data_IF_479507631705
#
_entry.id   IF_479507631705
#
_cell.length_a   1.000
_cell.length_b   1.000
_cell.length_c   1.000
_cell.angle_alpha   90.00
_cell.angle_beta   90.00
_cell.angle_gamma   90.00
#
_symmetry.space_group_name_H-M   'P 1'
#
loop_
_entity.id
_entity.type
_entity.pdbx_description
1 polymer ?
#
# COMPACT_ATOMS: atom_id res chain seq x y z
N UNK A 1 37.29 -15.83 -30.26
CA UNK A 1 36.96 -16.07 -31.75
C UNK A 1 35.67 -16.47 -31.77
N UNK A 2 34.64 -15.93 -31.66
CA UNK A 2 33.01 -15.96 -31.45
C UNK A 2 32.36 -15.72 -32.86
N UNK A 3 32.31 -16.43 -33.95
CA UNK A 3 31.61 -15.92 -35.19
C UNK A 3 30.47 -15.84 -35.39
N UNK A 4 29.90 -14.37 -35.70
CA UNK A 4 28.68 -14.32 -36.11
C UNK A 4 27.95 -15.33 -36.87
N UNK A 5 26.53 -14.84 -36.59
CA UNK A 5 25.69 -15.71 -37.34
C UNK A 5 24.40 -14.37 -37.07
N UNK A 6 24.40 -13.90 -38.55
CA UNK A 6 23.05 -13.10 -38.73
C UNK A 6 21.90 -13.66 -38.73
N UNK A 7 20.73 -13.51 -38.38
CA UNK A 7 19.45 -13.92 -38.43
C UNK A 7 18.29 -12.73 -39.09
N UNK A 8 18.19 -12.89 -40.11
CA UNK A 8 16.94 -11.49 -40.68
C UNK A 8 15.61 -12.04 -40.32
N UNK A 9 14.57 -11.05 -39.93
CA UNK A 9 13.63 -11.40 -39.71
C UNK A 9 12.64 -10.43 -39.61
N UNK A 10 11.57 -9.97 -40.49
CA UNK A 10 11.20 -8.63 -40.20
C UNK A 10 10.06 -9.39 -39.59
N UNK A 11 9.41 -7.96 -38.45
CA UNK A 11 8.06 -8.60 -37.41
C UNK A 11 7.63 -7.01 -37.51
N UNK A 12 7.04 -6.51 -38.32
CA UNK A 12 5.85 -5.65 -38.60
C UNK A 12 5.80 -4.82 -36.67
N UNK A 13 5.78 -3.27 -37.19
CA UNK A 13 5.18 -2.25 -36.24
C UNK A 13 3.84 -2.19 -36.14
N UNK A 14 3.92 -2.82 -34.61
CA UNK A 14 2.49 -2.76 -34.27
C UNK A 14 2.74 -1.11 -33.13
N UNK A 15 2.10 -0.57 -33.93
CA UNK A 15 1.78 1.27 -33.59
C UNK A 15 0.92 0.86 -32.71
N UNK A 16 1.37 1.43 -31.44
CA UNK A 16 0.60 1.69 -29.91
C UNK A 16 -0.20 2.55 -30.41
N UNK A 17 -1.55 2.35 -30.66
CA UNK A 17 -2.63 3.77 -30.56
C UNK A 17 -2.39 4.25 -29.36
N UNK A 18 -1.75 5.96 -29.33
CA UNK A 18 -2.08 7.03 -28.40
C UNK A 18 -3.62 6.71 -28.41
N UNK A 19 -3.87 7.00 -26.84
CA UNK A 19 -5.15 6.97 -26.31
C UNK A 19 -5.63 8.76 -26.98
N UNK A 20 -6.93 8.50 -27.39
CA UNK A 20 -6.84 10.25 -28.13
C UNK A 20 -6.99 10.84 -26.77
N UNK A 21 -7.00 12.25 -26.37
CA UNK A 21 -6.87 12.91 -25.12
C UNK A 21 -8.00 13.96 -24.87
N UNK A 22 -8.15 12.74 -23.35
CA UNK A 22 -10.03 13.29 -23.43
C UNK A 22 -10.35 14.52 -23.10
N UNK A 23 -11.15 14.55 -23.61
CA UNK A 23 -11.99 16.14 -23.43
C UNK A 23 -11.96 16.93 -22.23
N UNK A 24 -11.70 18.04 -21.93
CA UNK A 24 -11.38 18.83 -20.51
C UNK A 24 -13.23 18.53 -20.23
N UNK A 25 -13.34 18.15 -19.01
CA UNK A 25 -14.87 17.92 -18.56
C UNK A 25 -15.35 19.20 -17.69
N UNK A 26 -16.42 19.75 -17.62
CA UNK A 26 -16.85 20.52 -16.98
C UNK A 26 -16.78 20.27 -15.62
N UNK A 27 -16.44 21.09 -14.78
CA UNK A 27 -16.02 20.90 -13.52
C UNK A 27 -17.97 20.92 -12.53
N UNK A 28 -17.74 19.67 -11.53
CA UNK A 28 -19.14 19.55 -10.79
C UNK A 28 -19.31 21.07 -10.35
N UNK A 29 -20.54 21.19 -9.69
CA UNK A 29 -21.06 22.02 -9.12
C UNK A 29 -20.40 22.32 -7.71
N UNK A 30 -19.74 23.09 -7.56
CA UNK A 30 -18.48 23.52 -5.90
C UNK A 30 -19.78 23.74 -4.99
N UNK A 31 -21.04 23.89 -4.78
CA UNK A 31 -21.59 23.97 -3.97
C UNK A 31 -21.77 23.00 -2.87
N UNK A 32 -21.48 23.18 -1.75
CA UNK A 32 -21.36 22.47 -0.69
C UNK A 32 -19.72 22.45 -0.20
N UNK A 33 -19.64 22.18 1.60
CA UNK A 33 -18.85 21.39 2.41
C UNK A 33 -17.70 20.57 1.84
N UNK A 34 -18.38 20.25 0.85
CA UNK A 34 -17.04 18.75 0.39
C UNK A 34 -17.37 18.80 -1.55
N UNK A 35 -16.53 18.15 -1.88
CA UNK A 35 -16.57 18.09 -3.42
C UNK A 35 -16.46 16.56 -3.14
N UNK A 36 -17.48 16.36 -4.83
CA UNK A 36 -17.91 14.78 -4.67
C UNK A 36 -18.02 14.77 -6.05
N UNK A 37 -16.70 13.43 -6.31
CA UNK A 37 -17.18 12.36 -7.32
C UNK A 37 -17.93 11.43 -7.66
N UNK A 38 -18.54 10.75 -8.24
CA UNK A 38 -19.60 9.20 -8.38
C UNK A 38 -18.53 8.49 -9.43
N UNK A 39 -18.72 6.94 -8.48
CA UNK A 39 -18.16 6.19 -9.56
C UNK A 39 -18.98 4.90 -9.22
N UNK A 40 -19.26 4.65 -10.60
CA UNK A 40 -20.30 3.35 -10.99
C UNK A 40 -19.25 2.22 -12.00
N UNK A 41 -19.50 1.24 -11.61
CA UNK A 41 -18.95 -0.65 -12.35
C UNK A 41 -19.41 -0.18 -14.09
N UNK A 42 -20.61 0.21 -13.88
CA UNK A 42 -21.28 0.09 -15.30
C UNK A 42 -21.12 1.56 -15.49
N UNK A 43 -20.48 2.43 -15.06
CA UNK A 43 -20.50 3.89 -15.02
C UNK A 43 -19.67 4.39 -16.90
N UNK A 44 -19.05 5.78 -17.10
CA UNK A 44 -18.40 6.06 -18.20
C UNK A 44 -17.70 7.24 -18.22
N UNK A 45 -16.22 6.85 -18.65
CA UNK A 45 -15.29 7.86 -18.52
C UNK A 45 -14.83 9.18 -19.34
N UNK A 46 -16.29 9.18 -20.20
CA UNK A 46 -16.94 10.63 -20.66
C UNK A 46 -17.29 11.20 -19.96
N UNK A 47 -18.28 10.64 -18.97
CA UNK A 47 -19.09 11.37 -17.84
C UNK A 47 -18.48 12.42 -16.72
N UNK A 48 -18.83 13.09 -16.26
CA UNK A 48 -18.36 14.39 -15.38
C UNK A 48 -18.32 13.88 -14.00
N UNK A 49 -18.90 12.73 -13.79
CA UNK A 49 -18.98 12.10 -12.22
C UNK A 49 -19.74 12.95 -10.93
N UNK A 50 -20.32 13.78 -12.25
CA UNK A 50 -21.07 14.74 -10.75
C UNK A 50 -22.09 14.39 -9.76
N UNK A 51 -23.01 13.54 -10.32
CA UNK A 51 -24.22 12.84 -9.93
C UNK A 51 -24.20 11.16 -10.15
N UNK A 52 -24.64 10.02 -8.99
CA UNK A 52 -25.15 9.11 -9.26
C UNK A 52 -25.18 8.02 -10.78
N UNK A 53 -25.56 9.19 -11.38
CA UNK A 53 -26.32 9.04 -12.89
C UNK A 53 -25.53 9.57 -14.16
N UNK A 54 -24.22 10.04 -13.67
CA UNK A 54 -23.49 10.75 -14.51
C UNK A 54 -22.10 9.85 -13.86
N UNK A 55 -22.12 9.19 -12.96
CA UNK A 55 -20.40 8.38 -12.51
C UNK A 55 -19.98 7.83 -13.66
N UNK A 56 -18.55 8.39 -13.10
CA UNK A 56 -17.64 7.67 -13.74
C UNK A 56 -17.07 6.23 -13.89
N UNK A 57 -16.09 5.28 -14.83
CA UNK A 57 -15.95 4.19 -14.70
C UNK A 57 -14.63 4.32 -13.63
N UNK A 58 -13.95 4.70 -13.90
CA UNK A 58 -12.27 4.63 -13.34
C UNK A 58 -11.78 5.51 -12.26
N UNK A 59 -10.59 5.04 -11.47
CA UNK A 59 -10.05 5.63 -10.65
C UNK A 59 -9.43 7.19 -11.48
N UNK A 60 -8.62 6.99 -12.51
CA UNK A 60 -8.06 7.44 -13.50
C UNK A 60 -8.97 8.63 -13.98
N UNK A 61 -10.30 8.80 -14.58
CA UNK A 61 -11.04 9.43 -14.89
C UNK A 61 -11.27 10.34 -13.47
N UNK A 62 -11.25 9.57 -12.17
CA UNK A 62 -11.25 10.61 -11.05
C UNK A 62 -10.59 11.51 -10.71
N UNK A 63 -9.38 10.84 -10.78
CA UNK A 63 -7.88 12.07 -11.22
C UNK A 63 -7.64 13.27 -11.89
N UNK A 64 -8.11 12.72 -13.09
CA UNK A 64 -8.31 13.42 -14.43
C UNK A 64 -8.87 14.66 -13.71
N UNK A 65 -10.37 14.79 -13.27
CA UNK A 65 -11.50 15.65 -13.25
C UNK A 65 -11.03 16.29 -11.38
N UNK A 66 -10.76 15.91 -10.28
CA UNK A 66 -9.98 16.10 -9.55
C UNK A 66 -8.87 17.33 -9.85
N UNK A 67 -8.18 17.49 -11.17
CA UNK A 67 -6.77 17.71 -11.13
C UNK A 67 -7.48 18.73 -12.04
N UNK A 68 -8.27 18.53 -12.92
CA UNK A 68 -9.40 19.76 -13.87
C UNK A 68 -9.99 20.99 -13.00
N UNK A 69 -10.47 20.27 -11.69
CA UNK A 69 -11.18 21.24 -10.75
C UNK A 69 -10.46 22.07 -9.87
N UNK A 70 -9.12 21.45 -9.25
CA UNK A 70 -8.64 21.96 -8.38
C UNK A 70 -9.34 22.41 -6.92
N UNK A 71 -10.06 21.59 -6.40
CA UNK A 71 -10.80 21.74 -4.96
C UNK A 71 -10.08 22.57 -3.91
N UNK A 72 -10.88 23.21 -3.41
CA UNK A 72 -9.97 23.94 -2.48
C UNK A 72 -10.96 23.32 -0.88
N UNK A 73 -10.89 22.53 -1.06
CA UNK A 73 -12.21 21.42 0.38
C UNK A 73 -11.61 20.45 0.06
N UNK A 74 -12.11 19.14 1.41
CA UNK A 74 -12.68 17.87 1.54
C UNK A 74 -13.16 17.40 0.21
N UNK A 75 -12.38 16.38 -0.63
CA UNK A 75 -13.42 15.29 -1.84
C UNK A 75 -13.61 13.99 -0.85
N UNK A 76 -14.99 13.68 -2.01
CA UNK A 76 -15.65 12.38 -1.47
C UNK A 76 -15.65 11.93 -3.18
N UNK A 77 -14.86 10.76 -3.11
CA UNK A 77 -14.67 9.48 -4.00
C UNK A 77 -15.90 8.36 -3.76
N UNK A 78 -17.49 8.84 -4.28
CA UNK A 78 -18.38 7.88 -3.72
C UNK A 78 -18.23 6.51 -4.93
N UNK A 79 -18.32 5.57 -4.59
CA UNK A 79 -18.11 4.40 -5.22
C UNK A 79 -19.44 3.39 -5.06
N UNK A 80 -19.90 3.52 -5.91
CA UNK A 80 -21.05 2.36 -6.36
C UNK A 80 -20.90 0.88 -6.01
N UNK A 81 -21.42 0.28 -5.40
CA UNK A 81 -21.62 -1.11 -5.32
C UNK A 81 -21.42 -1.71 -6.65
N UNK A 82 -20.41 -2.72 -7.05
CA UNK A 82 -19.94 -3.49 -8.60
C UNK A 82 -18.73 -3.72 -8.60
N UNK A 83 -18.15 -4.53 -9.23
CA UNK A 83 -16.71 -5.06 -10.07
C UNK A 83 -16.41 -4.49 -10.66
N UNK A 84 -15.35 -3.76 -10.26
CA UNK A 84 -14.40 -3.14 -10.97
C UNK A 84 -13.52 -3.70 -11.66
N UNK A 85 -13.54 -3.84 -12.96
CA UNK A 85 -12.39 -5.05 -13.23
C UNK A 85 -11.10 -4.05 -14.20
N UNK A 86 -10.21 -3.95 -13.38
CA UNK A 86 -9.40 -2.87 -13.73
C UNK A 86 -7.67 -3.47 -13.56
N UNK A 87 -7.42 -4.14 -14.92
CA UNK A 87 -6.30 -5.13 -14.98
C UNK A 87 -4.62 -4.11 -14.69
N UNK A 88 -4.88 -3.04 -14.73
CA UNK A 88 -3.86 -1.97 -14.90
C UNK A 88 -3.80 -1.04 -13.58
N UNK A 89 -2.79 -1.01 -13.05
CA UNK A 89 -2.11 -0.36 -11.96
C UNK A 89 -2.83 1.31 -12.15
N UNK A 90 -3.28 1.84 -10.94
CA UNK A 90 -3.77 3.25 -10.62
C UNK A 90 -2.54 3.34 -10.19
N UNK A 91 -1.84 4.98 -11.13
CA UNK A 91 -0.90 5.33 -10.69
C UNK A 91 -1.57 6.90 -10.15
N UNK A 92 -1.47 7.11 -8.61
CA UNK A 92 -2.06 8.27 -8.02
C UNK A 92 -1.26 9.37 -7.81
N UNK A 93 -1.24 10.90 -8.05
CA UNK A 93 -0.21 11.61 -7.96
C UNK A 93 -1.12 13.06 -7.69
N UNK A 94 -1.81 13.13 -7.51
CA UNK A 94 -2.67 14.41 -6.81
C UNK A 94 -3.61 14.23 -5.55
N UNK A 95 -3.34 15.39 -4.45
CA UNK A 95 -3.54 16.53 -3.95
C UNK A 95 -4.35 16.96 -3.70
N UNK A 96 -5.08 17.50 -2.18
CA UNK A 96 -5.46 18.61 -2.03
C UNK A 96 -5.25 18.93 -0.94
N UNK A 97 -4.14 20.36 -0.87
CA UNK A 97 -3.69 20.91 0.23
C UNK A 97 -4.62 21.21 1.54
N UNK A 98 -3.87 20.49 2.14
CA UNK A 98 -5.22 20.92 3.21
C UNK A 98 -6.10 19.64 3.38
N UNK A 99 -6.19 19.13 2.69
CA UNK A 99 -7.66 18.88 2.59
C UNK A 99 -7.65 17.34 2.68
N UNK A 100 -8.49 16.39 2.94
CA UNK A 100 -8.85 14.72 3.00
C UNK A 100 -8.82 14.45 1.36
N UNK A 101 -9.06 13.44 0.86
CA UNK A 101 -9.47 12.73 -0.48
C UNK A 101 -9.58 11.48 -0.04
N UNK A 102 -11.07 11.47 0.17
CA UNK A 102 -11.86 10.19 0.66
C UNK A 102 -12.50 9.36 -0.50
N UNK A 103 -11.94 7.93 -0.48
CA UNK A 103 -12.62 6.85 -1.45
C UNK A 103 -13.58 5.76 -0.67
N UNK A 104 -15.08 6.13 -0.73
CA UNK A 104 -15.63 5.18 -0.18
C UNK A 104 -16.79 4.49 -0.94
N UNK A 105 -17.67 3.83 -0.09
CA UNK A 105 -18.79 3.21 -0.64
C UNK A 105 -20.37 4.27 -0.80
N UNK A 106 -20.46 4.50 -1.86
CA UNK A 106 -21.63 5.97 -2.12
C UNK A 106 -22.87 6.14 -0.92
N UNK A 107 -22.96 4.78 -0.27
CA UNK A 107 -24.03 4.99 1.11
C UNK A 107 -22.98 5.03 2.38
N UNK A 108 -22.01 5.45 2.32
CA UNK A 108 -21.31 5.10 3.53
C UNK A 108 -20.99 6.23 4.59
N UNK A 109 -21.04 6.52 5.80
CA UNK A 109 -20.75 7.46 6.81
C UNK A 109 -19.50 6.94 7.61
N UNK A 110 -18.04 8.27 7.74
CA UNK A 110 -17.51 7.43 8.34
C UNK A 110 -17.69 7.14 10.08
N UNK A 111 -17.52 6.43 10.82
CA UNK A 111 -18.36 6.22 11.45
C UNK A 111 -18.93 4.92 11.86
N UNK A 112 -19.66 4.90 11.04
CA UNK A 112 -21.07 3.52 10.74
C UNK A 112 -19.89 2.34 10.22
N UNK A 113 -20.79 1.31 10.99
CA UNK A 113 -20.46 -0.09 10.67
C UNK A 113 -19.96 -0.49 8.66
N UNK A 114 -19.61 -1.76 8.50
CA UNK A 114 -19.50 -2.11 7.17
C UNK A 114 -20.97 -1.95 6.72
N UNK A 115 -20.92 -1.44 5.58
CA UNK A 115 -22.36 -1.64 4.76
C UNK A 115 -22.78 -2.67 4.54
N UNK A 116 -24.08 -2.82 4.81
CA UNK A 116 -24.98 -3.87 4.82
C UNK A 116 -25.30 -4.75 3.26
N UNK A 117 -25.36 -3.63 2.50
CA UNK A 117 -25.35 -3.88 0.96
C UNK A 117 -24.29 -4.51 0.18
N UNK A 118 -23.24 -4.70 1.09
CA UNK A 118 -21.78 -4.78 0.56
C UNK A 118 -20.73 -4.02 0.12
N UNK A 119 -19.81 -3.91 -0.35
CA UNK A 119 -18.96 -3.16 -0.56
C UNK A 119 -18.11 -3.20 -2.16
N UNK A 120 -17.68 -1.89 -2.68
CA UNK A 120 -16.77 -1.97 -4.36
C UNK A 120 -15.67 -3.18 -4.31
N UNK A 121 -15.73 -3.76 -4.89
CA UNK A 121 -14.70 -4.75 -5.53
C UNK A 121 -13.79 -4.27 -6.49
N UNK A 122 -12.89 -4.03 -6.03
CA UNK A 122 -11.63 -3.75 -7.59
C UNK A 122 -11.09 -4.99 -7.70
N UNK A 123 -11.04 -6.04 -8.90
CA UNK A 123 -10.44 -7.21 -9.69
C UNK A 123 -9.52 -6.62 -10.63
N UNK A 124 -8.14 -7.08 -10.43
CA UNK A 124 -7.14 -6.92 -11.07
C UNK A 124 -7.36 -7.75 -12.13
N UNK A 125 -7.72 -9.23 -11.79
CA UNK A 125 -8.65 -10.59 -13.09
C UNK A 125 -6.76 -11.22 -12.93
N UNK A 126 -5.91 -11.13 -12.11
CA UNK A 126 -4.45 -11.80 -12.06
C UNK A 126 -3.44 -10.34 -12.37
N UNK A 127 -3.60 -9.20 -12.38
CA UNK A 127 -2.61 -8.26 -12.83
C UNK A 127 -1.81 -8.41 -12.18
N UNK A 128 0.04 -8.04 -13.01
CA UNK A 128 0.83 -7.67 -12.27
C UNK A 128 0.78 -6.11 -11.58
N UNK A 129 1.96 -6.05 -10.60
CA UNK A 129 1.93 -4.76 -10.07
C UNK A 129 0.63 -4.33 -9.42
N UNK A 130 0.69 -3.49 -8.72
CA UNK A 130 -0.03 -2.94 -7.47
C UNK A 130 -1.66 -2.48 -8.21
N UNK A 131 -2.47 -2.60 -7.40
CA UNK A 131 -3.90 -2.17 -7.77
C UNK A 131 -3.88 -0.64 -8.05
N UNK A 132 -3.39 -0.04 -6.47
CA UNK A 132 -2.84 1.62 -6.64
C UNK A 132 -1.68 1.93 -5.73
N UNK A 133 -1.00 2.97 -6.58
CA UNK A 133 0.04 3.38 -6.09
C UNK A 133 0.15 5.01 -6.22
N UNK A 134 -0.16 5.75 -5.02
CA UNK A 134 0.17 6.96 -4.47
C UNK A 134 1.33 7.30 -4.32
N UNK A 135 2.09 8.52 -5.45
CA UNK A 135 3.00 8.74 -5.06
C UNK A 135 3.37 10.13 -5.16
N UNK A 136 4.15 10.83 -4.11
CA UNK A 136 4.11 12.06 -4.36
C UNK A 136 4.57 13.20 -5.60
N UNK A 137 4.27 14.06 -5.93
CA UNK A 137 4.74 14.29 -7.15
C UNK A 137 6.29 15.28 -7.17
N UNK A 138 7.14 15.51 -8.30
CA UNK A 138 8.15 16.35 -7.68
C UNK A 138 7.91 17.78 -6.68
N UNK A 139 7.50 18.97 -7.06
CA UNK A 139 7.24 20.00 -6.59
C UNK A 139 6.13 19.68 -5.35
N UNK A 140 5.34 18.46 -5.01
CA UNK A 140 4.80 18.75 -3.67
C UNK A 140 5.69 18.04 -2.11
N UNK A 141 5.53 19.37 -1.55
CA UNK A 141 7.01 19.48 -0.05
C UNK A 141 6.53 18.15 0.44
N UNK A 142 5.61 17.60 0.59
CA UNK A 142 4.73 16.13 1.30
C UNK A 142 3.81 16.75 2.66
N UNK A 143 4.20 16.46 3.68
CA UNK A 143 3.29 16.23 5.12
C UNK A 143 1.92 15.46 4.79
N UNK A 144 0.91 16.45 5.54
CA UNK A 144 -0.36 15.54 5.31
C UNK A 144 -0.98 15.49 3.99
N UNK A 145 -0.93 14.19 3.47
CA UNK A 145 -1.80 13.48 2.21
C UNK A 145 -3.32 13.43 2.65
N UNK A 146 -3.29 12.84 3.37
CA UNK A 146 -5.02 12.66 3.90
C UNK A 146 -5.87 11.95 2.99
N UNK A 147 -5.23 11.13 2.28
CA UNK A 147 -5.70 9.78 1.50
C UNK A 147 -6.63 8.82 2.20
N UNK A 148 -8.02 8.61 2.33
CA UNK A 148 -8.46 7.90 2.96
C UNK A 148 -9.49 6.89 2.38
N UNK A 149 -8.99 5.79 2.64
CA UNK A 149 -9.57 4.50 2.28
C UNK A 149 -10.54 3.78 2.80
N UNK A 150 -11.92 3.63 2.68
CA UNK A 150 -13.28 2.80 3.43
C UNK A 150 -13.58 1.87 3.07
N UNK A 151 -13.88 0.48 3.61
CA UNK A 151 -14.76 -0.36 2.91
C UNK A 151 -14.81 -0.55 1.13
N UNK A 152 -13.49 -1.11 1.22
CA UNK A 152 -12.92 -1.45 -0.21
C UNK A 152 -12.98 -2.69 -0.50
N UNK A 153 -13.13 -3.47 -1.37
CA UNK A 153 -12.25 -4.69 -1.27
C UNK A 153 -11.46 -4.70 -2.86
N UNK A 154 -10.12 -5.33 -2.52
CA UNK A 154 -8.88 -4.99 -3.43
C UNK A 154 -8.56 -6.79 -3.93
N UNK A 155 -8.74 -6.88 -4.89
CA UNK A 155 -8.27 -8.39 -4.96
C UNK A 155 -8.17 -8.98 -6.91
N UNK A 156 -6.83 -10.40 -6.62
CA UNK A 156 -6.27 -10.84 -7.89
C UNK A 156 -5.62 -9.68 -8.76
N UNK A 157 -4.57 -9.21 -7.36
CA UNK A 157 -3.55 -8.65 -8.19
C UNK A 157 -2.31 -9.45 -7.36
N UNK A 158 -0.93 -8.47 -7.88
CA UNK A 158 0.02 -8.93 -7.12
C UNK A 158 0.27 -8.32 -6.13
N UNK A 159 0.16 -6.76 -5.83
CA UNK A 159 0.41 -6.03 -4.66
C UNK A 159 -0.93 -4.90 -4.41
N UNK A 160 -1.54 -4.77 -3.21
CA UNK A 160 -2.97 -4.20 -3.04
C UNK A 160 -2.63 -2.83 -3.08
N UNK A 161 -2.38 -2.01 -2.41
CA UNK A 161 -2.19 -0.44 -2.15
C UNK A 161 -0.79 0.27 -1.67
N UNK A 162 -0.10 1.02 -2.09
CA UNK A 162 1.08 1.53 -2.29
C UNK A 162 0.63 3.22 -1.97
N UNK A 163 1.48 3.87 -1.02
CA UNK A 163 1.36 5.09 -0.97
C UNK A 163 3.21 5.71 0.01
N UNK A 164 3.33 6.41 -1.20
CA UNK A 164 5.24 6.91 -1.23
C UNK A 164 5.50 7.73 -1.17
N UNK A 165 6.42 8.44 -0.30
CA UNK A 165 6.88 9.90 -0.06
C UNK A 165 8.07 9.88 -0.82
N UNK A 166 8.65 11.16 -1.54
CA UNK A 166 10.08 11.39 -2.03
C UNK A 166 10.88 10.76 -1.32
N UNK A 167 12.38 10.01 -1.92
CA UNK A 167 13.70 9.87 -1.29
C UNK A 167 14.61 10.24 -2.22
N UNK A 168 15.71 10.83 -1.75
CA UNK A 168 17.20 11.16 -2.51
C UNK A 168 18.01 9.73 -1.59
N UNK A 169 18.95 9.91 -2.23
CA UNK A 169 20.26 9.19 -2.16
C UNK A 169 21.64 9.81 -1.72
N UNK A 170 21.93 9.85 -0.28
CA UNK A 170 23.43 10.32 0.20
C UNK A 170 24.13 9.07 0.74
N UNK A 171 25.27 9.47 0.39
CA UNK A 171 25.94 8.10 0.74
C UNK A 171 26.06 6.98 1.10
N UNK A 172 24.92 6.59 -0.08
CA UNK A 172 24.71 5.35 -0.16
C UNK A 172 22.88 4.86 0.81
N UNK A 173 22.88 6.16 1.38
CA UNK A 173 21.87 5.77 1.95
C UNK A 173 20.24 6.64 1.66
N UNK A 174 19.42 5.42 1.79
CA UNK A 174 17.93 6.22 0.58
C UNK A 174 17.47 6.75 1.53
N UNK A 175 17.16 8.34 1.55
CA UNK A 175 16.83 9.08 3.10
C UNK A 175 15.48 9.86 2.44
N UNK A 176 15.08 10.32 3.43
CA UNK A 176 13.38 11.03 2.69
C UNK A 176 13.83 12.86 2.05
N UNK A 177 13.21 12.99 1.06
CA UNK A 177 13.74 14.04 -0.09
C UNK A 177 12.64 15.32 0.66
N UNK A 178 10.87 14.55 1.19
CA UNK A 178 10.38 15.55 1.88
C UNK A 178 9.74 14.88 3.02
N UNK A 179 8.77 15.96 3.59
CA UNK A 179 8.54 15.72 4.83
C UNK A 179 7.15 14.17 4.48
N UNK A 180 7.15 13.25 3.83
CA UNK A 180 6.75 12.40 3.53
C UNK A 180 5.00 12.42 3.33
N UNK A 181 4.51 11.41 2.66
CA UNK A 181 3.01 10.92 2.51
C UNK A 181 1.82 10.74 3.70
N UNK A 182 1.76 11.65 4.45
CA UNK A 182 1.41 11.44 6.18
C UNK A 182 0.10 11.37 6.24
N UNK A 183 -0.55 11.03 7.50
CA UNK A 183 -2.04 10.67 8.11
C UNK A 183 -2.98 10.53 7.10
N UNK A 184 -2.69 9.31 6.40
CA UNK A 184 -3.48 8.52 5.73
C UNK A 184 -4.16 7.73 6.16
N UNK A 185 -5.18 7.28 5.91
CA UNK A 185 -6.64 6.11 6.70
C UNK A 185 -6.59 5.06 5.65
N UNK A 186 -6.27 3.62 6.34
CA UNK A 186 -6.89 2.53 5.90
C UNK A 186 -7.68 2.09 6.58
N UNK A 187 -9.13 1.95 6.66
CA UNK A 187 -9.73 1.63 7.54
C UNK A 187 -11.05 0.88 6.47
N UNK A 188 -11.29 -0.65 7.24
CA UNK A 188 -12.01 -1.56 6.70
C UNK A 188 -12.14 -2.28 5.80
N UNK A 189 -10.84 -1.90 5.11
CA UNK A 189 -11.00 -2.37 4.19
C UNK A 189 -10.42 -3.91 4.14
N UNK A 190 -10.85 -5.02 2.69
CA UNK A 190 -10.67 -6.50 2.50
C UNK A 190 -9.19 -5.85 1.10
N UNK A 191 -8.35 -6.78 1.39
CA UNK A 191 -6.88 -6.97 0.73
C UNK A 191 -7.49 -8.65 0.51
N UNK A 192 -7.74 -9.09 -0.62
CA UNK A 192 -7.47 -10.99 -0.80
C UNK A 192 -7.42 -10.93 -1.87
N UNK A 193 -6.82 -12.75 -1.70
CA UNK A 193 -6.19 -13.28 -2.72
C UNK A 193 -5.38 -12.38 -3.95
N UNK A 194 -4.28 -11.93 -3.01
CA UNK A 194 -2.66 -10.87 -3.79
C UNK A 194 -2.03 -11.99 -3.95
N UNK A 195 -0.51 -11.78 -4.46
CA UNK A 195 0.36 -12.57 -4.77
C UNK A 195 0.50 -13.37 -5.85
N UNK A 196 1.26 -13.76 -6.42
CA UNK A 196 1.77 -14.92 -7.53
C UNK A 196 0.89 -16.29 -7.41
N UNK A 197 0.08 -16.61 -6.51
CA UNK A 197 -0.30 -17.71 -6.27
C UNK A 197 -1.92 -17.63 -6.63
N UNK A 198 -2.38 -16.22 -6.87
CA UNK A 198 -3.63 -15.76 -7.57
C UNK A 198 -3.30 -14.58 -8.52
N UNK A 199 -1.86 -13.77 -8.83
CA UNK A 199 -1.96 -13.67 -10.05
C UNK A 199 -0.26 -13.65 -10.55
N UNK A 200 -0.48 -14.70 -11.31
CA UNK A 200 0.82 -15.94 -11.80
C UNK A 200 2.22 -15.35 -12.34
N UNK A 201 2.21 -13.64 -13.12
CA UNK A 201 3.26 -13.06 -13.38
C UNK A 201 4.48 -12.62 -12.63
N UNK A 202 4.11 -11.88 -11.34
CA UNK A 202 5.33 -11.61 -10.04
C UNK A 202 5.01 -11.57 -9.51
N UNK A 203 6.05 -11.89 -8.40
CA UNK A 203 5.84 -12.22 -6.83
C UNK A 203 4.68 -10.80 -6.15
N UNK A 204 4.05 -11.26 -5.51
CA UNK A 204 3.93 -9.80 -4.58
C UNK A 204 4.99 -9.41 -3.23
N UNK A 205 4.36 -7.96 -3.15
CA UNK A 205 5.61 -7.91 -2.00
C UNK A 205 4.51 -7.13 -0.59
N UNK A 206 3.27 -6.56 -0.78
CA UNK A 206 2.88 -6.48 0.08
C UNK A 206 1.26 -6.34 -0.13
N UNK A 207 0.37 -6.26 0.36
CA UNK A 207 -1.55 -5.78 0.47
C UNK A 207 -1.38 -4.55 0.74
N UNK A 208 -0.37 -3.67 1.65
CA UNK A 208 -0.52 -2.52 1.86
C UNK A 208 1.20 -2.28 2.03
N UNK A 209 1.42 -1.32 1.60
CA UNK A 209 2.94 -0.89 1.43
C UNK A 209 3.04 0.94 2.02
N UNK A 210 3.67 1.38 2.96
CA UNK A 210 3.85 2.44 3.14
C UNK A 210 5.59 3.16 3.02
N UNK A 211 6.00 3.89 2.43
CA UNK A 211 7.29 4.26 2.47
C UNK A 211 7.65 6.02 2.45
N UNK A 212 8.62 6.60 3.10
CA UNK A 212 8.42 7.70 3.60
C UNK A 212 7.18 8.04 4.13
N UNK A 213 6.38 7.69 4.50
CA UNK A 213 5.12 7.80 5.23
C UNK A 213 4.71 7.84 6.76
N UNK A 214 4.19 8.97 7.24
CA UNK A 214 4.36 8.74 8.57
C UNK A 214 2.65 9.19 9.21
N UNK A 215 2.56 8.71 10.72
CA UNK A 215 1.16 8.96 11.12
C UNK A 215 -0.04 8.72 10.54
N UNK A 216 0.08 7.48 9.82
CA UNK A 216 -0.60 6.55 9.75
C UNK A 216 -1.85 5.54 10.24
N UNK A 217 -2.78 5.53 9.82
CA UNK A 217 -3.69 4.36 10.26
C UNK A 217 -4.26 3.29 9.80
N UNK A 218 -3.87 2.02 10.27
CA UNK A 218 -4.67 1.01 9.27
C UNK A 218 -5.36 0.04 10.04
N UNK A 219 -6.87 0.16 10.03
CA UNK A 219 -7.55 -0.50 11.42
C UNK A 219 -8.62 -1.15 10.39
N UNK A 220 -9.30 -1.53 11.66
CA UNK A 220 -10.59 -2.77 11.29
C UNK A 220 -10.08 -3.61 9.45
N UNK A 221 -8.99 -3.57 9.01
CA UNK A 221 -8.84 -4.18 7.75
C UNK A 221 -8.78 -5.71 7.68
N UNK A 222 -9.01 -6.31 6.64
CA UNK A 222 -8.87 -7.71 6.54
C UNK A 222 -7.92 -8.21 5.39
N UNK A 223 -6.98 -8.57 5.87
CA UNK A 223 -5.90 -9.65 5.24
C UNK A 223 -5.99 -11.06 4.35
N UNK A 224 -6.22 -11.07 3.95
CA UNK A 224 -6.59 -12.26 3.66
C UNK A 224 -6.40 -13.33 2.44
N UNK A 225 -5.64 -14.70 2.31
CA UNK A 225 -4.94 -14.91 1.00
C UNK A 225 -4.49 -14.02 0.74
N UNK A 226 -2.98 -13.49 1.27
CA UNK A 226 -1.79 -13.16 0.75
C UNK A 226 -0.72 -14.26 0.08
N UNK A 227 -0.92 -14.79 -0.72
CA UNK A 227 0.18 -15.76 -1.03
C UNK A 227 1.11 -16.09 -2.31
N UNK A 228 2.22 -15.93 -2.24
CA UNK A 228 3.38 -16.41 -2.99
C UNK A 228 3.60 -17.64 -3.03
N UNK A 229 3.92 -18.28 -3.94
CA UNK A 229 4.38 -19.71 -3.93
C UNK A 229 6.09 -20.01 -4.36
N UNK A 230 6.32 -20.86 -4.31
CA UNK A 230 8.39 -21.32 -4.10
C UNK A 230 8.44 -20.27 -3.43
N UNK A 231 10.44 -19.99 -4.48
CA UNK A 231 11.14 -19.35 -3.07
C UNK A 231 11.07 -17.67 -2.80
N UNK A 232 9.80 -17.63 -3.25
CA UNK A 232 9.34 -15.94 -3.11
C UNK A 232 8.13 -16.26 -1.65
N UNK A 233 7.84 -17.62 -1.44
CA UNK A 233 6.51 -17.38 -0.16
C UNK A 233 6.76 -16.39 0.67
N UNK A 234 8.27 -16.40 0.92
CA UNK A 234 8.53 -15.39 2.31
C UNK A 234 7.93 -13.87 2.17
N UNK A 235 8.37 -13.81 0.71
CA UNK A 235 7.59 -12.11 0.19
C UNK A 235 6.64 -11.13 0.39
N UNK A 236 5.28 -11.97 0.92
CA UNK A 236 4.51 -11.55 0.47
C UNK A 236 4.41 -10.93 1.81
N UNK A 237 3.52 -10.11 2.37
CA UNK A 237 3.13 -8.67 3.66
C UNK A 237 2.07 -8.65 3.59
N UNK A 238 1.17 -8.79 4.51
CA UNK A 238 -0.19 -7.80 5.21
C UNK A 238 0.19 -5.87 5.10
N UNK A 239 0.93 -6.23 5.87
CA UNK A 239 1.26 -4.69 6.03
C UNK A 239 3.05 -4.39 5.98
N UNK A 240 3.53 -3.63 5.21
CA UNK A 240 5.14 -3.24 4.99
C UNK A 240 5.13 -1.83 5.11
N UNK A 241 5.58 -1.22 6.57
CA UNK A 241 6.09 -0.10 6.79
C UNK A 241 7.44 -0.22 6.17
N UNK A 242 7.58 0.55 5.04
CA UNK A 242 9.12 0.48 4.52
C UNK A 242 9.91 1.45 4.76
N UNK A 243 10.86 1.95 4.61
CA UNK A 243 11.85 3.35 4.47
C UNK A 243 11.45 4.52 5.19
N UNK A 244 11.34 4.62 6.36
CA UNK A 244 11.74 6.32 6.89
C UNK A 244 9.60 5.89 7.49
N UNK A 245 8.91 5.06 7.48
CA UNK A 245 7.61 5.08 8.02
C UNK A 245 7.03 4.91 9.61
N UNK A 246 7.19 6.50 9.95
CA UNK A 246 7.85 6.53 11.08
C UNK A 246 6.01 6.30 11.91
N UNK A 247 5.72 6.56 13.44
CA UNK A 247 4.39 6.44 14.03
C UNK A 247 3.37 6.02 13.44
N UNK A 248 3.60 4.82 12.68
CA UNK A 248 1.95 4.41 12.67
C UNK A 248 1.35 3.33 13.34
N UNK A 249 -0.23 3.28 12.97
CA UNK A 249 -0.96 2.78 13.94
C UNK A 249 -1.86 1.17 13.14
N UNK A 250 -1.40 0.30 13.27
CA UNK A 250 -1.83 -0.92 12.56
C UNK A 250 -2.43 -1.55 13.88
N UNK A 251 -3.60 -1.73 13.98
CA UNK A 251 -4.74 -2.17 14.95
C UNK A 251 -5.68 -2.68 14.53
N UNK A 252 -6.77 -3.98 15.17
CA UNK A 252 -8.14 -4.41 15.13
C UNK A 252 -7.60 -4.89 13.32
N UNK A 253 -6.82 -5.35 12.84
CA UNK A 253 -6.81 -5.50 11.91
C UNK A 253 -7.01 -7.55 12.00
N UNK A 254 -7.27 -8.34 11.05
CA UNK A 254 -7.50 -9.05 10.70
C UNK A 254 -6.36 -10.07 9.62
N UNK A 255 -5.33 -11.15 9.57
CA UNK A 255 -4.37 -11.77 8.81
C UNK A 255 -4.80 -13.24 8.91
N UNK A 256 -4.95 -13.79 8.11
CA UNK A 256 -5.32 -14.96 7.35
C UNK A 256 -4.82 -15.37 6.16
N UNK A 257 -4.01 -16.51 6.34
CA UNK A 257 -3.06 -16.84 5.48
C UNK A 257 -2.56 -15.88 4.36
N UNK A 258 -1.27 -15.96 4.96
CA UNK A 258 -0.58 -14.69 4.71
C UNK A 258 1.20 -15.44 4.61
N UNK A 259 1.62 -15.80 3.36
CA UNK A 259 2.24 -16.70 3.41
C UNK A 259 3.93 -16.10 3.65
N UNK A 260 4.04 -14.65 4.00
CA UNK A 260 5.41 -14.15 4.07
C UNK A 260 5.05 -13.59 5.77
N UNK A 261 5.57 -12.82 6.38
CA UNK A 261 4.93 -12.13 7.66
C UNK A 261 4.52 -11.30 7.50
N UNK A 262 3.37 -11.11 8.37
CA UNK A 262 1.96 -10.40 8.41
C UNK A 262 1.93 -9.06 8.58
N UNK A 263 3.11 -8.89 9.13
CA UNK A 263 3.72 -7.22 9.39
C UNK A 263 4.89 -6.99 9.12
N UNK A 264 5.19 -5.83 8.75
CA UNK A 264 6.84 -5.95 8.42
C UNK A 264 7.55 -4.83 8.34
N UNK A 265 7.97 -3.86 9.12
CA UNK A 265 9.33 -3.20 9.52
C UNK A 265 10.56 -2.97 8.58
N UNK A 266 10.97 -1.73 7.99
CA UNK A 266 12.65 -1.74 7.50
C UNK A 266 13.15 -0.32 7.42
N UNK A 267 14.18 -0.22 7.59
CA UNK A 267 15.19 0.29 7.32
C UNK A 267 14.53 2.11 8.10
N UNK A 268 15.07 1.94 9.14
CA UNK A 268 14.57 3.46 10.18
C UNK A 268 13.07 3.85 9.88
N UNK A 269 12.33 2.90 10.02
CA UNK A 269 10.53 3.20 10.37
C UNK A 269 10.29 2.71 11.86
N UNK A 270 10.05 3.97 12.16
CA UNK A 270 10.37 4.04 13.53
C UNK A 270 9.28 4.43 14.49
N UNK A 271 8.77 3.25 15.59
CA UNK A 271 7.82 4.25 16.59
C UNK A 271 6.20 4.09 16.13
N UNK A 272 6.37 3.07 15.60
CA UNK A 272 4.67 2.44 15.10
C UNK A 272 4.35 1.52 16.00
N UNK A 273 3.20 1.18 16.26
CA UNK A 273 2.30 0.59 17.15
C UNK A 273 1.43 -0.44 15.96
N UNK A 274 1.48 -1.65 17.14
CA UNK A 274 0.81 -2.88 16.09
C UNK A 274 0.22 -3.24 17.19
N UNK A 275 -1.15 -3.21 17.73
CA UNK A 275 -1.92 -3.78 18.42
C UNK A 275 -3.19 -3.89 18.62
N UNK A 276 -3.63 -5.35 19.28
CA UNK A 276 -5.26 -5.55 19.18
C UNK A 276 -5.38 -6.63 17.50
N UNK A 277 -4.16 -6.67 17.02
CA UNK A 277 -4.40 -7.75 15.83
C UNK A 277 -4.70 -9.26 16.05
N UNK A 278 -5.36 -9.92 15.27
CA UNK A 278 -5.61 -11.37 14.54
C UNK A 278 -4.88 -12.07 13.65
N UNK A 279 -3.75 -12.81 14.21
CA UNK A 279 -3.00 -13.39 13.18
C UNK A 279 -3.49 -14.57 13.01
N UNK A 280 -3.50 -15.59 11.82
CA UNK A 280 -4.13 -17.00 11.88
C UNK A 280 -3.46 -17.38 10.67
N UNK A 281 -2.57 -18.34 10.56
CA UNK A 281 -1.97 -19.40 9.19
C UNK A 281 -1.58 -17.51 8.96
N UNK A 282 0.22 -17.15 9.41
CA UNK A 282 0.83 -16.01 8.44
C UNK A 282 1.92 -16.02 9.09
N UNK A 283 2.74 -15.60 8.29
CA UNK A 283 4.53 -15.97 8.62
C UNK A 283 5.30 -17.04 8.55
N UNK A 284 6.38 -16.56 8.86
CA UNK A 284 7.70 -17.87 8.52
C UNK A 284 8.92 -17.97 9.67
N UNK A 285 8.84 -16.12 10.05
CA UNK A 285 9.49 -15.79 11.34
C UNK A 285 8.99 -15.40 12.30
N UNK A 286 7.86 -14.52 12.55
CA UNK A 286 6.83 -14.31 13.22
C UNK A 286 5.65 -13.61 12.62
N UNK A 287 4.82 -12.92 13.16
CA UNK A 287 3.56 -12.36 12.89
C UNK A 287 4.14 -10.77 12.83
N UNK A 288 5.19 -10.34 13.48
CA UNK A 288 5.63 -9.35 13.47
C UNK A 288 7.73 -9.52 12.72
N UNK A 289 8.12 -8.87 11.95
CA UNK A 289 9.20 -8.91 11.80
C UNK A 289 9.53 -7.40 11.42
N UNK A 290 11.10 -7.07 11.76
CA UNK A 290 12.16 -5.90 11.54
C UNK A 290 13.06 -7.15 10.68
N UNK A 291 12.90 -6.20 9.27
CA UNK A 291 14.44 -6.44 8.52
C UNK A 291 14.97 -5.35 7.82
N UNK A 292 16.27 -5.14 7.68
CA UNK A 292 16.32 -4.36 7.04
C UNK A 292 18.06 -5.06 6.19
N UNK A 293 18.68 -4.33 5.57
CA UNK A 293 19.66 -4.89 4.44
C UNK A 293 20.62 -4.66 4.88
N UNK A 294 21.32 -6.00 5.50
CA UNK A 294 22.84 -5.72 6.22
C UNK A 294 23.39 -7.16 5.69
N UNK A 295 24.96 -7.77 5.70
CA UNK A 295 25.16 -8.68 5.06
C UNK A 295 25.50 -9.96 5.34
N UNK A 296 24.88 -10.05 6.76
CA UNK A 296 24.30 -11.16 7.57
C UNK A 296 22.73 -11.49 7.02
N UNK A 297 22.08 -10.40 6.10
CA UNK A 297 20.67 -10.99 6.24
C UNK A 297 20.53 -11.42 4.53
N UNK A 298 21.46 -11.58 3.45
CA UNK A 298 21.70 -12.30 2.33
C UNK A 298 21.33 -11.15 1.34
N UNK A 299 21.52 -10.18 1.75
CA UNK A 299 20.90 -8.65 0.84
C UNK A 299 22.14 -8.47 -0.44
N UNK A 300 21.40 -8.58 -1.28
CA UNK A 300 22.70 -8.95 -2.63
C UNK A 300 22.61 -7.17 -2.83
N UNK A 301 22.55 -6.35 -2.00
CA UNK A 301 22.87 -4.62 -2.27
C UNK A 301 23.49 -3.82 -1.51
N UNK A 302 25.08 -4.52 -1.48
CA UNK A 302 25.94 -4.20 -0.61
C UNK A 302 26.30 -2.37 -0.81
N UNK A 303 26.04 -1.98 -1.55
CA UNK A 303 25.51 -0.08 -1.84
C UNK A 303 24.57 0.84 -0.75
N UNK A 304 23.49 -0.28 -0.82
CA UNK A 304 22.19 -0.12 0.00
C UNK A 304 22.41 -0.23 1.75
N UNK A 305 23.13 1.32 2.36
CA UNK A 305 23.45 1.06 3.53
C UNK A 305 21.73 1.53 4.28
N UNK A 306 21.03 0.55 4.86
CA UNK A 306 20.10 0.27 6.06
C UNK A 306 20.42 0.63 7.34
N UNK A 307 19.42 1.44 8.09
CA UNK A 307 19.02 0.77 9.60
C UNK A 307 18.45 0.32 10.20
N UNK A 308 18.73 -0.14 11.29
CA UNK A 308 17.57 -0.48 12.05
C UNK A 308 16.59 -0.05 12.32
N UNK A 309 15.12 -0.53 12.82
CA UNK A 309 14.15 0.57 12.92
C UNK A 309 13.92 0.18 14.36
N UNK A 310 13.30 1.35 15.19
CA UNK A 310 13.63 1.70 16.92
C UNK A 310 12.37 2.28 17.59
N UNK A 311 12.40 1.91 18.19
CA UNK A 311 11.06 2.42 19.03
C UNK A 311 9.59 1.30 18.81
N UNK A 312 9.48 0.46 17.74
CA UNK A 312 8.39 0.23 17.79
C UNK A 312 7.94 -0.85 18.77
N UNK A 313 6.39 -0.93 19.03
CA UNK A 313 5.95 -1.59 19.89
C UNK A 313 4.46 -2.44 18.83
N UNK A 314 4.59 -3.94 19.74
CA UNK A 314 4.51 -4.85 19.23
C UNK A 314 3.49 -5.98 20.36
N UNK A 315 2.19 -5.60 20.53
CA UNK A 315 1.55 -5.78 22.00
C UNK A 315 0.05 -6.52 21.50
N UNK A 316 -0.74 -7.09 22.77
CA UNK A 316 -1.77 -7.66 23.10
C UNK A 316 -3.04 -8.18 22.01
N UNK A 317 -1.58 -9.01 20.89
CA UNK A 317 -1.96 -9.69 19.54
C UNK A 317 -2.48 -10.91 19.87
N UNK A 318 -3.31 -11.42 19.23
CA UNK A 318 -3.68 -12.82 18.82
C UNK A 318 -3.15 -13.56 18.00
N UNK A 319 -2.03 -14.10 18.26
CA UNK A 319 -1.51 -14.96 17.21
C UNK A 319 -1.25 -16.39 17.28
N UNK A 320 -1.68 -16.93 16.14
CA UNK A 320 -2.13 -18.16 16.02
C UNK A 320 -0.84 -18.64 14.99
N UNK A 321 -1.33 -20.24 14.62
CA UNK A 321 -0.28 -20.76 13.64
C UNK A 321 0.73 -20.35 12.95
N UNK A 322 1.52 -20.28 11.87
CA UNK A 322 2.42 -20.00 10.61
C UNK A 322 1.78 -20.26 9.59
N UNK A 323 1.80 -19.82 8.93
CA UNK A 323 1.38 -20.30 7.11
C UNK A 323 1.51 -21.56 6.88
N UNK A 324 2.57 -22.14 6.99
CA UNK A 324 2.42 -23.52 7.05
C UNK A 324 1.57 -24.74 8.14
N UNK A 325 1.18 -23.95 8.72
CA UNK A 325 0.22 -24.95 10.49
C UNK A 325 1.13 -25.19 11.33
N UNK A 326 2.43 -24.68 11.58
CA UNK A 326 3.23 -24.35 12.42
C UNK A 326 3.19 -23.43 13.82
N UNK A 327 4.16 -23.75 14.43
CA UNK A 327 4.04 -22.41 15.47
C UNK A 327 4.95 -21.23 14.75
N UNK A 328 4.45 -19.89 15.04
CA UNK A 328 4.41 -18.93 14.81
C UNK A 328 5.21 -18.14 15.99
N UNK A 329 6.75 -18.01 15.65
CA UNK A 329 7.06 -16.77 16.66
C UNK A 329 6.12 -15.55 16.55
N UNK A 330 6.06 -14.88 18.26
CA UNK A 330 5.38 -13.40 18.31
C UNK A 330 6.09 -12.66 16.61
N UNK A 331 7.45 -12.35 17.26
CA UNK A 331 8.18 -11.57 16.31
C UNK A 331 9.89 -11.85 15.97
N UNK A 332 10.13 -11.01 14.84
CA UNK A 332 11.51 -11.44 14.40
C UNK A 332 12.78 -10.30 14.09
N UNK A 333 13.49 -10.25 14.40
CA UNK A 333 14.54 -9.10 14.58
C UNK A 333 15.47 -9.19 13.21
N UNK A 334 15.80 -9.07 12.19
CA UNK A 334 16.71 -9.48 11.26
C UNK A 334 17.95 -8.11 10.79
N UNK A 335 19.15 -7.96 10.89
CA UNK A 335 19.60 -8.88 11.65
C UNK A 335 19.64 -9.01 13.21
N UNK A 336 19.72 -10.20 14.10
CA UNK A 336 19.30 -9.83 15.37
C UNK A 336 19.87 -9.05 16.14
N UNK A 337 19.62 -9.19 17.29
CA UNK A 337 20.28 -8.06 18.36
C UNK A 337 19.07 -6.66 18.50
N UNK A 338 18.28 -6.82 19.25
CA UNK A 338 17.38 -6.05 20.32
C UNK A 338 17.84 -4.33 19.98
N UNK A 339 18.99 -3.84 20.05
CA UNK A 339 20.02 -2.57 20.02
C UNK A 339 20.65 -2.56 18.79
N UNK A 340 21.21 -3.29 18.01
CA UNK A 340 22.13 -3.50 16.66
C UNK A 340 21.11 -2.41 16.01
N UNK A 341 21.86 -0.89 15.57
CA UNK A 341 21.59 0.13 14.62
C UNK A 341 21.56 -0.26 13.60
N UNK A 342 22.43 -1.12 13.18
CA UNK A 342 23.74 -0.99 11.85
C UNK A 342 24.64 -0.95 11.76
N UNK A 343 25.57 -0.83 10.50
CA UNK A 343 27.04 -0.70 10.97
C UNK A 343 27.34 0.41 10.90
N UNK A 344 26.51 1.18 10.18
CA UNK A 344 26.71 2.64 10.04
C UNK A 344 26.77 3.91 10.73
N UNK A 345 27.97 4.29 10.72
CA UNK A 345 28.07 5.55 11.82
C UNK A 345 26.95 5.96 12.26
N UNK A 346 26.25 6.82 11.40
CA UNK A 346 24.82 7.74 11.40
C UNK A 346 23.45 6.63 11.42
N UNK A 347 23.72 5.12 11.49
CA UNK A 347 23.04 4.41 12.09
C UNK A 347 22.55 5.00 13.62
N UNK A 348 21.26 4.83 14.26
CA UNK A 348 21.07 5.10 15.48
C UNK A 348 19.88 4.62 16.36
N UNK A 349 20.02 4.12 17.46
CA UNK A 349 18.54 3.72 17.79
C UNK A 349 18.17 4.82 19.11
N UNK A 350 18.92 5.78 19.47
CA UNK A 350 18.01 6.78 19.97
C UNK A 350 17.64 6.62 21.44
N UNK A 351 18.68 5.86 21.71
CA UNK A 351 18.64 4.90 23.09
C UNK A 351 17.28 3.89 23.56
N UNK A 352 16.85 3.90 22.43
CA UNK A 352 15.32 2.92 22.58
C UNK A 352 16.05 1.65 21.88
N UNK A 353 15.21 0.38 22.60
CA UNK A 353 15.44 -0.86 21.84
C UNK A 353 14.54 -0.80 20.35
N UNK A 354 15.02 -1.93 19.22
CA UNK A 354 14.61 -1.77 18.31
C UNK A 354 12.49 -2.28 18.48
N UNK A 355 12.46 -3.01 19.11
CA UNK A 355 11.46 -3.43 19.51
C UNK A 355 11.17 -4.06 20.81
N UNK A 356 9.52 -3.52 21.50
CA UNK A 356 8.93 -4.26 22.84
C UNK A 356 7.76 -4.69 22.63
N UNK A 357 8.05 -5.70 23.54
CA UNK A 357 6.36 -6.75 23.31
C UNK A 357 5.83 -6.74 24.81
N UNK A 358 4.76 -7.06 24.66
CA UNK A 358 3.91 -8.02 26.13
C UNK A 358 2.55 -7.98 25.15
N UNK A 359 1.81 -8.79 26.33
CA UNK A 359 0.38 -9.25 26.52
C UNK A 359 0.04 -10.24 24.88
N UNK A 360 0.72 -10.45 23.66
CA UNK A 360 0.32 -11.32 23.00
C UNK A 360 0.18 -13.26 23.58
N UNK A 361 -0.83 -13.45 22.62
CA UNK A 361 -1.29 -14.57 23.21
C UNK A 361 -1.49 -15.78 22.15
#
# INVERSE_FOLDING_TARGET
>A
MLRNVVAAGGGRDLAHAAADPLQPAAACPASGEVYRIFMAADGSDVADGCTRTSAVASLARVQALLKAAAPDKDVEVRIARGTYRQPSQVSWDHYVPGHAISFLPTGYTPGNGRPADGVPIFDGGGAAGWWFKATLPSEHPGGATMLRFYYLQVQNYANGLQIVGRFTTSGGRRLPATKGANKNIIWGMTFTRLGNKHAAQTAGTAALSLANSRDNRVEASHFNRLENTGAEGKLMHGVYLETHSNGNTVTRNRFELVSGDATRTRNDSNGNRLFDNTFRRTGVRGAYEEWFCHPTTGCDRPTSQECASHGNVFYSNDIGAAYDGGTLPDWSLMPPGNRFAGDHPDCTNEGQPRLRTWSNT
#
